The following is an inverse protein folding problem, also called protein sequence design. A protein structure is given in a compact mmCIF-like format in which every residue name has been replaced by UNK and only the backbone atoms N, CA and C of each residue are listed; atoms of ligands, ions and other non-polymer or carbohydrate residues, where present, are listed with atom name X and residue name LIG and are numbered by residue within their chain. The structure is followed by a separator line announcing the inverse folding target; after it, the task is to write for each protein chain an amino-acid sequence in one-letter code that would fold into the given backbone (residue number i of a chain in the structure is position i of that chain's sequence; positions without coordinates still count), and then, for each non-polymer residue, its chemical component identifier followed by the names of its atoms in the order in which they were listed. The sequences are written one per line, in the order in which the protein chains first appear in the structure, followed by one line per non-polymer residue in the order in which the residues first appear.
data_IF_969349495099
#
_entry.id   IF_969349495099
#
_cell.length_a   1.000
_cell.length_b   1.000
_cell.length_c   1.000
_cell.angle_alpha   90.00
_cell.angle_beta   90.00
_cell.angle_gamma   90.00
#
_symmetry.space_group_name_H-M   'P 1'
#
loop_
_entity.id
_entity.type
_entity.pdbx_description
1 polymer ?
#
# COMPACT_ATOMS: atom_id res chain seq x y z
N UNK A 1 37.08 -73.02 16.36
CA UNK A 1 36.39 -72.25 17.79
C UNK A 1 36.89 -70.76 17.88
N UNK A 2 36.16 -69.71 17.54
CA UNK A 2 36.21 -68.62 17.95
C UNK A 2 35.59 -68.45 19.00
N UNK A 3 36.34 -67.09 19.54
CA UNK A 3 36.73 -66.91 21.08
C UNK A 3 34.88 -65.95 21.16
N UNK A 4 34.33 -65.87 22.16
CA UNK A 4 33.50 -65.55 22.87
C UNK A 4 33.48 -64.22 22.83
N UNK A 5 32.30 -63.37 22.21
CA UNK A 5 31.99 -61.59 22.51
C UNK A 5 31.79 -61.26 23.97
N UNK A 6 32.99 -60.30 24.59
CA UNK A 6 32.05 -59.90 25.69
C UNK A 6 30.96 -59.08 25.56
N UNK A 7 29.84 -59.37 26.71
CA UNK A 7 28.39 -58.92 26.58
C UNK A 7 28.65 -57.06 27.17
N UNK A 8 28.63 -56.29 26.20
CA UNK A 8 28.31 -54.82 26.48
C UNK A 8 27.36 -54.60 26.99
N UNK A 9 27.69 -54.19 28.74
CA UNK A 9 26.75 -53.58 29.42
C UNK A 9 26.33 -52.25 29.09
N UNK A 10 24.96 -51.68 28.71
CA UNK A 10 24.60 -50.67 28.77
C UNK A 10 24.75 -49.75 30.15
N UNK A 11 25.28 -48.54 29.81
CA UNK A 11 25.63 -47.81 31.26
C UNK A 11 24.27 -47.70 31.67
N UNK A 12 23.81 -47.34 32.75
CA UNK A 12 22.59 -46.87 33.10
C UNK A 12 22.06 -45.81 33.05
N UNK A 13 20.56 -45.43 32.37
CA UNK A 13 20.40 -44.74 32.13
C UNK A 13 19.85 -43.76 32.89
N UNK A 14 20.87 -42.53 33.26
CA UNK A 14 20.69 -41.66 34.08
C UNK A 14 19.67 -40.88 33.46
N UNK A 15 17.99 -41.18 34.24
CA UNK A 15 16.86 -40.65 34.39
C UNK A 15 17.08 -39.37 35.02
N UNK A 16 17.79 -37.77 34.43
CA UNK A 16 17.37 -36.83 34.82
C UNK A 16 15.76 -36.69 35.63
N UNK A 17 15.68 -37.03 36.46
CA UNK A 17 14.59 -36.84 37.97
C UNK A 17 14.80 -35.25 38.08
N UNK A 18 14.33 -34.11 37.26
CA UNK A 18 14.44 -32.74 37.38
C UNK A 18 13.05 -32.83 38.26
N UNK A 19 13.21 -33.18 39.54
CA UNK A 19 12.48 -32.42 40.34
C UNK A 19 12.23 -30.82 40.49
N UNK A 20 12.14 -30.20 39.56
CA UNK A 20 12.46 -29.03 38.93
C UNK A 20 10.77 -28.40 39.32
N UNK A 21 10.75 -27.86 40.48
CA UNK A 21 9.73 -27.40 41.07
C UNK A 21 9.31 -26.39 39.61
N UNK A 22 8.29 -26.45 38.77
CA UNK A 22 7.49 -25.83 37.64
C UNK A 22 7.72 -24.47 38.47
N UNK A 23 8.63 -23.92 37.45
CA UNK A 23 8.34 -22.84 37.73
C UNK A 23 7.13 -21.41 37.44
N UNK A 24 6.74 -21.75 37.90
CA UNK A 24 5.36 -21.03 37.07
C UNK A 24 5.03 -19.31 37.69
N UNK A 25 5.18 -18.32 36.77
CA UNK A 25 5.35 -17.38 36.81
C UNK A 25 4.18 -16.73 37.02
N UNK A 26 3.81 -15.67 37.95
CA UNK A 26 2.83 -15.20 38.60
C UNK A 26 2.52 -13.46 37.52
N UNK A 27 1.41 -13.00 37.78
CA UNK A 27 1.52 -11.84 37.31
C UNK A 27 0.53 -10.76 37.04
N UNK A 28 0.01 -9.66 37.22
CA UNK A 28 -1.49 -8.86 37.38
C UNK A 28 -1.46 -8.85 35.77
N UNK A 29 -2.71 -8.86 35.77
CA UNK A 29 -3.81 -8.27 34.58
C UNK A 29 -2.96 -7.26 33.83
N UNK A 30 -2.48 -6.49 34.57
CA UNK A 30 -2.25 -4.57 34.06
C UNK A 30 -0.94 -4.97 33.75
N UNK A 31 0.16 -5.90 34.46
CA UNK A 31 1.31 -6.07 33.71
C UNK A 31 1.33 -7.03 32.56
N UNK A 32 0.43 -7.86 32.31
CA UNK A 32 -0.13 -8.81 31.42
C UNK A 32 -0.20 -8.07 30.08
N UNK A 33 -0.92 -6.88 30.01
CA UNK A 33 -1.61 -6.13 29.19
C UNK A 33 -0.29 -5.41 28.90
N UNK A 34 0.20 -4.65 29.65
CA UNK A 34 1.57 -3.99 29.06
C UNK A 34 2.50 -4.77 28.42
N UNK A 35 2.80 -6.03 28.98
CA UNK A 35 3.65 -6.71 28.02
C UNK A 35 3.19 -7.51 26.98
N UNK A 36 2.14 -7.48 26.79
CA UNK A 36 1.39 -7.66 25.16
C UNK A 36 1.35 -6.94 24.24
N UNK A 37 1.04 -5.48 25.40
CA UNK A 37 1.31 -4.32 23.72
C UNK A 37 2.85 -3.96 23.44
N UNK A 38 3.73 -4.15 24.73
CA UNK A 38 5.26 -4.20 24.22
C UNK A 38 5.31 -5.11 23.10
N UNK A 39 5.57 -6.52 23.20
CA UNK A 39 5.81 -7.47 22.51
C UNK A 39 4.87 -7.15 20.97
N UNK A 40 3.56 -6.62 21.03
CA UNK A 40 2.68 -6.17 20.03
C UNK A 40 3.80 -5.78 19.36
N UNK A 41 4.19 -4.16 19.84
CA UNK A 41 5.40 -3.20 19.11
C UNK A 41 6.25 -3.46 18.29
N UNK A 42 6.48 -4.41 19.34
CA UNK A 42 8.34 -5.12 18.98
C UNK A 42 7.85 -6.01 17.78
N UNK A 43 6.91 -6.88 17.60
CA UNK A 43 6.74 -7.73 16.63
C UNK A 43 6.30 -6.71 15.06
N UNK A 44 5.65 -5.87 14.94
CA UNK A 44 5.64 -4.71 14.24
C UNK A 44 6.83 -3.82 13.92
N UNK A 45 7.43 -3.45 14.41
CA UNK A 45 8.64 -2.60 14.58
C UNK A 45 9.18 -3.75 13.56
N UNK A 46 9.74 -4.54 13.75
CA UNK A 46 10.48 -5.72 13.10
C UNK A 46 9.97 -6.48 12.01
N UNK A 47 8.36 -6.15 11.65
CA UNK A 47 7.64 -6.57 10.18
C UNK A 47 7.77 -7.99 10.59
N UNK A 48 7.78 -8.49 12.09
CA UNK A 48 7.95 -10.39 12.17
C UNK A 48 6.87 -11.01 12.29
N UNK A 49 5.59 -10.41 11.34
CA UNK A 49 4.13 -11.09 12.14
C UNK A 49 3.92 -12.12 11.40
N UNK A 50 4.66 -12.48 10.05
CA UNK A 50 4.43 -14.01 9.23
C UNK A 50 5.16 -14.60 9.67
N UNK A 51 6.36 -14.48 10.33
CA UNK A 51 7.22 -15.02 11.27
C UNK A 51 6.68 -15.88 12.28
N UNK A 52 5.39 -15.34 12.80
CA UNK A 52 4.94 -15.68 14.70
C UNK A 52 4.47 -16.98 13.84
N UNK A 53 4.95 -18.14 14.98
CA UNK A 53 4.56 -19.73 15.32
C UNK A 53 3.20 -19.53 15.34
N UNK A 54 2.81 -20.54 14.23
CA UNK A 54 1.36 -21.02 14.00
C UNK A 54 0.95 -22.15 15.31
N UNK A 55 0.37 -22.18 16.09
CA UNK A 55 -0.63 -22.75 17.33
C UNK A 55 -1.26 -23.47 16.77
N UNK A 56 -1.97 -24.92 16.79
CA UNK A 56 -2.55 -25.71 17.20
C UNK A 56 -3.61 -25.58 18.10
N UNK A 57 -4.89 -25.74 18.17
CA UNK A 57 -5.50 -25.66 19.36
C UNK A 57 -5.17 -26.86 20.07
N UNK A 58 -5.14 -26.65 21.38
CA UNK A 58 -5.24 -27.87 22.31
C UNK A 58 -5.67 -27.94 23.42
N UNK A 59 -5.45 -28.85 24.42
CA UNK A 59 -6.60 -29.24 25.43
C UNK A 59 -6.47 -27.40 26.50
N UNK A 60 -4.81 -26.82 26.18
CA UNK A 60 -4.42 -26.05 27.08
C UNK A 60 -4.27 -24.66 26.20
N UNK A 61 -4.59 -24.73 25.42
CA UNK A 61 -4.33 -23.76 24.08
C UNK A 61 -5.83 -23.28 23.16
N UNK A 62 -6.22 -22.05 23.12
CA UNK A 62 -5.42 -20.97 23.46
C UNK A 62 -5.87 -21.25 25.17
N UNK A 63 -4.94 -19.99 26.13
CA UNK A 63 -4.80 -19.64 27.26
C UNK A 63 -5.99 -19.48 27.90
N UNK A 64 -6.49 -19.11 28.84
CA UNK A 64 -8.19 -19.16 29.62
C UNK A 64 -7.32 -18.84 31.26
N UNK A 65 -7.80 -17.72 31.57
CA UNK A 65 -8.27 -16.95 32.95
C UNK A 65 -9.26 -18.37 33.73
N UNK A 66 -8.81 -17.94 34.90
CA UNK A 66 -9.71 -18.15 36.13
C UNK A 66 -11.37 -18.53 36.32
N UNK A 67 -11.93 -17.59 34.78
CA UNK A 67 -13.03 -17.50 34.50
C UNK A 67 -13.37 -18.36 33.28
N UNK A 68 -12.64 -19.14 33.10
CA UNK A 68 -12.45 -20.02 31.53
C UNK A 68 -12.62 -19.23 30.59
N UNK A 69 -12.37 -17.85 30.65
CA UNK A 69 -12.26 -16.28 29.27
C UNK A 69 -11.14 -16.58 28.61
N UNK A 70 -10.83 -16.58 27.88
CA UNK A 70 -9.40 -16.75 26.54
C UNK A 70 -8.71 -15.08 27.12
N UNK A 71 -7.69 -15.47 27.99
CA UNK A 71 -6.36 -14.65 28.25
C UNK A 71 -5.12 -14.63 26.81
N UNK A 72 -4.29 -14.11 26.91
CA UNK A 72 -3.22 -13.21 26.25
C UNK A 72 -3.84 -13.29 24.70
N UNK A 73 -4.95 -12.42 24.35
CA UNK A 73 -5.33 -12.64 22.64
C UNK A 73 -4.86 -11.02 22.87
N UNK A 74 -4.35 -10.48 21.65
CA UNK A 74 -4.23 -9.37 20.90
C UNK A 74 -4.95 -9.30 19.83
N UNK A 75 -5.81 -8.68 20.46
CA UNK A 75 -7.08 -8.70 19.26
C UNK A 75 -6.89 -7.69 17.88
N UNK A 76 -5.55 -6.76 18.21
CA UNK A 76 -4.70 -6.15 16.78
C UNK A 76 -3.93 -6.93 16.41
N UNK A 77 -3.54 -7.62 16.58
CA UNK A 77 -2.37 -8.94 16.01
C UNK A 77 -3.19 -9.61 15.18
N UNK A 78 -4.14 -10.41 15.89
CA UNK A 78 -5.71 -11.36 15.77
C UNK A 78 -5.57 -10.91 13.96
N UNK A 79 -6.23 -9.60 13.88
CA UNK A 79 -6.62 -8.90 12.91
C UNK A 79 -6.10 -8.72 11.88
N UNK A 80 -4.42 -8.29 12.34
CA UNK A 80 -3.77 -8.30 11.13
C UNK A 80 -3.33 -9.21 10.69
N UNK A 81 -3.35 -10.36 11.00
CA UNK A 81 -2.83 -12.15 10.65
C UNK A 81 -4.35 -12.25 9.69
N UNK A 82 -5.21 -12.01 10.73
CA UNK A 82 -6.53 -12.43 9.40
C UNK A 82 -6.56 -11.79 8.21
N UNK A 83 -5.98 -10.49 7.96
CA UNK A 83 -5.82 -9.37 6.89
C UNK A 83 -4.90 -9.77 5.89
N UNK A 84 -3.91 -11.08 6.81
CA UNK A 84 -2.39 -11.33 5.89
C UNK A 84 -3.00 -12.54 5.35
N UNK A 85 -3.93 -13.49 5.55
CA UNK A 85 -4.90 -14.74 5.33
C UNK A 85 -5.96 -14.28 3.94
N UNK A 86 -5.57 -13.51 3.67
CA UNK A 86 -6.81 -13.00 2.53
C UNK A 86 -6.91 -13.77 1.54
N UNK A 87 -7.78 -14.35 1.20
CA UNK A 87 -7.71 -16.13 -0.40
C UNK A 87 -7.42 -15.36 -1.44
N UNK A 88 -6.49 -15.70 -2.68
CA UNK A 88 -6.10 -15.67 -3.49
C UNK A 88 -7.07 -14.53 -4.57
N UNK A 89 -8.93 -14.85 -4.38
CA UNK A 89 -9.49 -13.99 -4.67
C UNK A 89 -9.29 -12.60 -4.30
N UNK A 90 -8.52 -11.79 -4.67
CA UNK A 90 -8.47 -10.39 -3.60
C UNK A 90 -9.11 -9.49 -4.30
N UNK A 91 -10.69 -9.61 -3.80
CA UNK A 91 -11.54 -8.35 -3.83
C UNK A 91 -11.55 -7.67 -2.88
N UNK A 92 -11.73 -6.02 -3.58
CA UNK A 92 -11.78 -5.47 -2.34
C UNK A 92 -13.14 -4.69 -2.45
N UNK A 93 -13.82 -4.65 -1.38
CA UNK A 93 -14.80 -4.26 -0.97
C UNK A 93 -14.96 -2.44 -0.60
N UNK A 94 -15.27 -1.52 -1.47
CA UNK A 94 -14.94 -0.12 -0.86
C UNK A 94 -16.06 0.60 -0.02
N UNK A 95 -14.68 1.25 1.16
CA UNK A 95 -15.86 1.73 2.28
C UNK A 95 -16.46 2.55 2.07
N UNK A 96 -16.42 3.51 0.92
CA UNK A 96 -17.22 4.83 0.82
C UNK A 96 -18.91 3.61 -0.02
N UNK A 97 -18.73 3.49 -1.16
CA UNK A 97 -20.07 3.01 -1.74
C UNK A 97 -20.48 1.73 -1.42
N UNK A 98 -19.60 0.87 -0.79
CA UNK A 98 -19.69 -0.96 -0.44
C UNK A 98 -19.42 -2.12 -1.76
N UNK A 99 -18.83 -1.20 -2.90
CA UNK A 99 -18.97 -1.79 -4.01
C UNK A 99 -18.02 -3.11 -4.26
N UNK A 100 -17.88 -3.96 -4.55
CA UNK A 100 -16.40 -5.01 -4.41
C UNK A 100 -16.30 -5.34 -6.35
N UNK A 101 -15.24 -5.19 -6.25
CA UNK A 101 -14.13 -4.68 -7.23
C UNK A 101 -12.46 -5.49 -7.34
N UNK A 102 -11.91 -5.88 -7.90
CA UNK A 102 -10.62 -6.46 -8.06
C UNK A 102 -9.25 -5.27 -7.47
N UNK A 103 -8.82 -5.79 -6.76
CA UNK A 103 -7.47 -4.91 -6.03
C UNK A 103 -7.22 -3.95 -6.85
N UNK A 104 -6.44 -4.56 -8.47
CA UNK A 104 -5.90 -3.44 -9.40
C UNK A 104 -6.82 -2.23 -9.50
N UNK A 105 -8.66 -2.40 -9.16
CA UNK A 105 -9.00 -1.31 -9.95
C UNK A 105 -9.27 -0.19 -8.51
N UNK A 106 -9.00 -0.88 -7.45
CA UNK A 106 -9.04 -0.15 -6.58
C UNK A 106 -8.90 1.48 -6.10
N UNK A 107 -7.48 1.64 -6.77
CA UNK A 107 -6.81 3.16 -6.34
C UNK A 107 -7.83 3.87 -7.46
N UNK A 108 -7.98 3.63 -8.19
CA UNK A 108 -9.16 4.33 -9.73
C UNK A 108 -10.12 4.80 -9.18
N UNK A 109 -10.99 3.77 -8.43
CA UNK A 109 -12.43 4.15 -7.65
C UNK A 109 -12.24 4.87 -6.60
N UNK A 110 -11.55 4.35 -5.56
CA UNK A 110 -10.91 5.39 -4.04
C UNK A 110 -10.83 6.88 -4.78
N UNK A 111 -9.83 6.72 -5.83
CA UNK A 111 -9.35 8.40 -6.35
C UNK A 111 -10.62 8.34 -6.98
N UNK A 112 -11.75 8.05 -7.61
CA UNK A 112 -12.77 9.07 -7.85
C UNK A 112 -13.57 9.34 -6.63
N UNK A 113 -13.83 8.37 -5.46
CA UNK A 113 -14.50 9.40 -4.52
C UNK A 113 -13.90 10.51 -3.91
N UNK A 114 -12.15 10.66 -3.93
CA UNK A 114 -11.90 11.78 -3.44
C UNK A 114 -11.59 12.93 -4.09
N UNK A 115 -12.03 12.43 -5.32
CA UNK A 115 -11.65 13.93 -6.30
C UNK A 115 -13.40 14.83 -6.13
N UNK A 116 -14.50 13.66 -6.20
CA UNK A 116 -16.08 14.49 -6.64
C UNK A 116 -15.92 14.74 -4.82
N UNK A 117 -14.94 14.51 -3.80
CA UNK A 117 -15.27 14.72 -2.11
C UNK A 117 -14.40 16.37 -2.51
N UNK A 118 -13.09 16.40 -3.09
CA UNK A 118 -12.19 17.90 -3.27
C UNK A 118 -13.41 19.23 -3.98
N UNK A 119 -14.71 18.21 -4.98
CA UNK A 119 -14.92 19.09 -5.83
C UNK A 119 -16.53 19.60 -5.28
N UNK A 120 -16.41 19.23 -4.25
CA UNK A 120 -18.04 19.34 -3.29
C UNK A 120 -19.52 18.64 -4.42
N UNK A 121 -18.95 17.53 -4.75
CA UNK A 121 -20.17 16.78 -5.33
C UNK A 121 -20.55 15.71 -4.67
N UNK A 122 -21.77 15.77 -4.05
CA UNK A 122 -22.09 14.61 -3.13
C UNK A 122 -22.57 13.71 -3.82
N UNK A 123 -21.98 12.99 -3.40
CA UNK A 123 -22.51 11.22 -4.03
C UNK A 123 -23.05 10.60 -3.31
N UNK A 124 -23.69 9.97 -3.41
CA UNK A 124 -25.03 8.81 -2.66
C UNK A 124 -24.15 7.76 -2.44
N UNK A 125 -23.55 7.68 -1.08
CA UNK A 125 -22.45 6.78 -0.74
C UNK A 125 -23.13 6.24 0.20
N UNK A 126 -22.99 4.57 0.78
CA UNK A 126 -23.53 3.81 1.29
C UNK A 126 -22.81 3.12 2.65
N UNK A 127 -21.61 3.71 3.05
CA UNK A 127 -20.47 3.85 3.81
C UNK A 127 -20.34 4.74 4.36
N UNK A 128 -18.73 4.46 4.84
CA UNK A 128 -18.11 5.72 5.15
C UNK A 128 -17.79 6.80 4.21
N UNK A 129 -18.37 8.61 4.86
CA UNK A 129 -17.66 9.16 3.70
C UNK A 129 -16.23 9.67 3.77
N UNK A 130 -15.75 10.01 2.30
CA UNK A 130 -14.34 10.06 2.09
C UNK A 130 -13.35 10.79 3.59
N UNK A 131 -11.90 10.38 4.34
CA UNK A 131 -11.59 11.17 5.50
C UNK A 131 -11.45 12.45 4.99
N UNK A 132 -11.17 12.89 6.16
CA UNK A 132 -10.60 14.21 6.37
C UNK A 132 -9.45 13.92 7.37
N UNK A 133 -8.34 14.96 7.58
CA UNK A 133 -7.97 15.38 6.53
C UNK A 133 -6.68 14.10 5.68
N UNK A 134 -6.07 14.25 4.73
CA UNK A 134 -5.48 13.66 3.40
C UNK A 134 -5.72 11.56 3.64
N UNK A 135 -6.81 11.83 2.83
CA UNK A 135 -7.67 10.55 2.22
C UNK A 135 -6.65 9.98 1.77
N UNK A 136 -6.16 8.23 2.55
CA UNK A 136 -5.42 7.41 1.36
C UNK A 136 -5.92 6.99 0.43
N UNK A 137 -5.11 7.01 -0.72
CA UNK A 137 -5.26 6.85 -1.93
C UNK A 137 -5.58 5.17 -2.38
N UNK A 138 -5.03 4.35 -1.19
CA UNK A 138 -5.61 3.09 -1.63
C UNK A 138 -7.11 2.86 -0.65
N UNK A 139 -7.61 3.47 0.31
CA UNK A 139 -8.94 3.00 1.00
C UNK A 139 -9.88 4.48 1.20
N UNK A 140 -9.51 5.32 1.04
CA UNK A 140 -10.23 6.95 1.01
C UNK A 140 -10.63 7.65 2.39
N UNK A 141 -9.74 6.58 3.80
CA UNK A 141 -9.77 6.83 4.84
C UNK A 141 -9.00 7.83 5.40
N UNK A 142 -9.06 8.56 6.27
CA UNK A 142 -8.17 9.45 7.02
C UNK A 142 -7.99 9.02 8.43
N UNK A 143 -6.96 9.76 9.25
CA UNK A 143 -6.95 9.34 10.51
C UNK A 143 -6.10 7.95 11.28
N UNK A 144 -6.08 7.38 10.37
CA UNK A 144 -5.55 6.22 10.69
C UNK A 144 -3.98 6.37 10.13
N UNK A 145 -3.31 5.89 11.30
CA UNK A 145 -1.54 6.41 11.52
C UNK A 145 -1.06 5.14 10.32
N UNK A 146 -1.07 4.16 9.92
CA UNK A 146 -0.77 3.12 9.00
C UNK A 146 -1.67 3.71 7.63
N UNK A 147 -2.05 4.10 7.05
CA UNK A 147 -2.66 4.70 6.28
C UNK A 147 -2.23 6.41 5.38
N UNK A 148 -1.56 7.55 6.70
CA UNK A 148 -0.77 8.87 7.23
C UNK A 148 0.25 8.16 6.07
N UNK A 149 1.18 7.43 6.31
CA UNK A 149 2.38 7.00 5.62
C UNK A 149 2.64 6.47 4.68
N UNK A 150 3.14 7.61 3.58
CA UNK A 150 3.30 6.94 2.34
C UNK A 150 4.73 7.07 1.94
N UNK A 151 5.46 6.63 0.63
CA UNK A 151 6.50 6.65 0.51
C UNK A 151 6.51 5.98 -1.02
N UNK A 152 7.82 6.61 -1.63
CA UNK A 152 8.09 6.07 -2.82
C UNK A 152 9.51 5.53 -2.60
N UNK A 153 9.83 4.24 -3.38
CA UNK A 153 10.92 3.19 -3.55
C UNK A 153 11.53 4.33 -4.74
N UNK A 154 13.23 4.46 -4.04
CA UNK A 154 14.20 5.16 -4.98
C UNK A 154 14.56 3.54 -6.10
N UNK A 155 13.82 3.73 -6.66
CA UNK A 155 14.57 3.02 -8.19
C UNK A 155 14.20 3.34 -9.19
N UNK A 156 14.52 2.30 -10.45
CA UNK A 156 14.61 2.79 -11.68
C UNK A 156 13.06 2.58 -12.23
N UNK A 157 12.09 1.90 -11.62
CA UNK A 157 10.89 1.55 -11.14
C UNK A 157 10.17 1.69 -9.74
N UNK A 158 9.65 3.08 -9.67
CA UNK A 158 9.49 3.21 -8.38
C UNK A 158 8.00 2.73 -8.16
N UNK A 159 8.07 2.63 -6.67
CA UNK A 159 6.99 1.91 -6.01
C UNK A 159 5.92 2.53 -5.29
N UNK A 160 5.23 2.72 -4.79
CA UNK A 160 4.44 3.37 -3.96
C UNK A 160 4.70 2.33 -2.67
N UNK A 161 4.89 2.59 -1.25
CA UNK A 161 4.70 2.06 -0.14
C UNK A 161 3.82 3.04 1.01
N UNK A 162 3.10 1.40 2.09
CA UNK A 162 2.24 2.23 2.74
C UNK A 162 1.83 1.54 3.57
N UNK A 163 1.88 1.24 4.40
CA UNK A 163 0.99 0.19 5.80
C UNK A 163 -0.27 -0.02 5.74
N UNK A 164 -0.95 0.58 4.71
CA UNK A 164 -2.92 0.57 4.47
C UNK A 164 -2.65 -0.88 4.26
N UNK A 165 -3.95 -1.39 5.00
CA UNK A 165 -3.90 -3.08 4.74
C UNK A 165 -4.58 -3.08 3.24
N UNK A 166 -4.74 -2.49 2.23
CA UNK A 166 -5.49 -2.22 1.17
C UNK A 166 -4.17 -1.55 0.02
N UNK A 167 -2.66 -1.52 0.53
CA UNK A 167 -1.72 -1.82 -0.29
C UNK A 167 -1.34 -2.69 -1.13
N UNK A 168 -1.89 -2.21 -2.15
CA UNK A 168 -1.24 -3.40 -3.85
C UNK A 168 -0.01 -2.54 -4.31
N UNK A 169 0.73 -3.43 -5.00
CA UNK A 169 1.46 -3.11 -6.08
C UNK A 169 0.79 -2.11 -7.37
N UNK A 170 1.17 -1.46 -8.21
CA UNK A 170 0.35 -0.79 -9.53
C UNK A 170 1.81 -0.58 -9.97
N UNK A 171 1.58 -0.33 -11.64
CA UNK A 171 2.65 0.19 -12.41
C UNK A 171 2.68 1.62 -12.51
N UNK A 172 3.35 2.40 -11.63
CA UNK A 172 3.71 3.84 -11.44
C UNK A 172 3.54 4.35 -12.29
N UNK A 173 5.10 4.46 -13.33
CA UNK A 173 4.64 5.24 -14.54
C UNK A 173 3.70 5.28 -15.33
N UNK A 174 2.95 4.44 -15.29
CA UNK A 174 1.66 4.54 -16.56
C UNK A 174 0.79 5.38 -16.14
N UNK A 175 0.55 5.16 -14.41
CA UNK A 175 -0.58 5.48 -13.86
C UNK A 175 -0.43 7.31 -13.37
N UNK A 176 0.62 8.18 -14.17
CA UNK A 176 0.70 9.18 -14.29
C UNK A 176 0.20 10.01 -15.44
N UNK A 177 -0.36 9.03 -16.22
CA UNK A 177 -0.91 9.34 -17.19
C UNK A 177 -2.68 8.86 -17.37
N UNK A 178 -3.22 10.12 -17.40
CA UNK A 178 -4.87 9.64 -17.39
C UNK A 178 -5.01 8.94 -18.92
N UNK A 179 -5.70 8.32 -19.11
CA UNK A 179 -6.53 7.58 -20.02
C UNK A 179 -7.88 6.74 -20.05
N UNK A 180 -8.66 6.05 -20.60
CA UNK A 180 -9.73 5.77 -21.30
C UNK A 180 -10.14 5.07 -20.04
N UNK A 181 -8.77 4.20 -20.29
CA UNK A 181 -9.19 2.68 -19.39
C UNK A 181 -8.89 2.71 -18.02
N UNK A 182 -7.88 4.38 -17.21
CA UNK A 182 -7.31 4.51 -16.28
C UNK A 182 -7.60 5.59 -16.04
N UNK A 183 -8.67 6.36 -15.68
CA UNK A 183 -8.71 8.54 -15.97
C UNK A 183 -7.93 8.63 -14.54
N UNK A 184 -7.75 7.81 -13.31
CA UNK A 184 -7.56 8.21 -12.23
C UNK A 184 -6.06 8.17 -12.41
N UNK A 185 -5.04 9.40 -11.92
CA UNK A 185 -3.36 9.44 -11.81
C UNK A 185 -3.15 10.05 -9.96
N UNK A 186 -4.11 9.56 -9.03
CA UNK A 186 -3.65 9.83 -7.95
C UNK A 186 -2.93 8.52 -7.81
N UNK A 187 -1.61 9.12 -8.19
CA UNK A 187 -0.35 8.36 -6.59
C UNK A 187 0.09 9.40 -6.06
N UNK A 188 1.23 8.48 -5.07
CA UNK A 188 2.21 9.21 -4.28
C UNK A 188 3.22 10.14 -4.96
N UNK A 189 3.64 11.14 -4.66
CA UNK A 189 4.34 12.20 -4.74
C UNK A 189 5.39 12.76 -4.49
N UNK A 190 6.53 13.24 -4.85
CA UNK A 190 7.28 14.03 -3.80
C UNK A 190 6.70 15.46 -3.80
N UNK A 191 6.87 16.16 -2.15
CA UNK A 191 6.58 17.31 -1.72
C UNK A 191 8.51 17.99 -2.06
N UNK A 192 8.59 18.69 -2.44
CA UNK A 192 9.81 19.33 -3.02
C UNK A 192 9.76 20.42 -2.15
N UNK A 193 9.41 20.69 -1.16
CA UNK A 193 9.58 22.20 -0.90
C UNK A 193 10.38 21.66 0.63
N UNK A 194 11.29 22.29 0.88
CA UNK A 194 12.63 22.57 1.85
C UNK A 194 12.31 21.80 3.14
N UNK A 195 12.84 20.80 4.03
CA UNK A 195 12.45 19.86 5.38
C UNK A 195 11.58 19.32 4.74
N UNK A 196 10.65 18.97 3.85
CA UNK A 196 9.32 17.99 4.12
C UNK A 196 10.03 16.67 3.52
N UNK A 197 11.20 16.65 2.93
CA UNK A 197 11.07 15.02 2.28
C UNK A 197 12.39 14.73 3.26
N UNK A 198 11.87 13.10 3.39
CA UNK A 198 12.47 12.68 4.89
C UNK A 198 12.91 11.21 3.87
N UNK A 199 14.10 10.86 4.31
CA UNK A 199 14.58 9.50 3.47
C UNK A 199 14.48 8.12 4.93
N UNK A 200 14.12 7.13 4.37
CA UNK A 200 14.09 6.01 4.91
C UNK A 200 14.33 4.58 4.58
N UNK A 201 15.48 4.87 4.47
CA UNK A 201 16.39 3.16 3.55
C UNK A 201 16.35 3.90 1.96
N UNK A 202 15.74 2.82 1.99
CA UNK A 202 15.59 2.87 0.24
C UNK A 202 14.54 3.82 -0.49
N UNK A 203 14.01 4.16 0.96
CA UNK A 203 12.31 5.24 0.45
C UNK A 203 12.24 6.31 0.66
N UNK A 204 11.32 7.09 -0.02
CA UNK A 204 11.66 9.20 0.18
C UNK A 204 10.15 9.01 0.39
N UNK A 205 10.13 9.65 1.43
CA UNK A 205 7.91 10.52 1.84
C UNK A 205 7.67 10.81 0.78
N UNK A 206 6.38 10.41 0.48
CA UNK A 206 5.55 10.81 -0.50
C UNK A 206 3.78 11.63 -0.04
N UNK A 207 3.45 12.25 -1.00
CA UNK A 207 1.97 12.68 -0.71
C UNK A 207 1.03 12.25 -1.67
N UNK A 208 -0.54 11.58 -1.55
CA UNK A 208 -1.12 11.05 -2.88
C UNK A 208 -0.94 12.36 -3.68
N UNK A 209 -1.15 12.51 -5.06
CA UNK A 209 -1.12 13.84 -5.56
C UNK A 209 -2.42 14.54 -5.11
N UNK A 210 -3.77 13.84 -4.71
CA UNK A 210 -4.79 14.63 -5.02
C UNK A 210 -5.05 15.16 -3.27
N UNK A 211 -4.27 15.20 -2.51
CA UNK A 211 -3.89 15.49 -1.13
C UNK A 211 -2.94 16.53 -1.20
N UNK A 212 -2.01 16.42 -2.39
CA UNK A 212 -1.31 17.78 -2.41
C UNK A 212 -1.44 19.40 -2.08
N UNK A 213 -2.42 19.44 -2.27
CA UNK A 213 -2.95 21.26 -1.67
C UNK A 213 -2.81 20.87 -0.59
N UNK A 214 -3.55 20.37 -0.36
CA UNK A 214 -4.23 20.36 1.24
C UNK A 214 -3.14 20.33 2.39
N UNK A 215 -1.53 19.24 1.76
CA UNK A 215 -0.88 18.63 2.66
C UNK A 215 0.36 20.25 2.83
N UNK A 216 0.15 21.21 1.65
CA UNK A 216 0.96 22.03 1.58
C UNK A 216 0.36 23.05 2.87
N UNK A 217 -0.86 23.18 2.46
CA UNK A 217 -1.72 24.23 3.43
C UNK A 217 -1.36 24.17 5.09
N UNK A 218 -1.40 22.61 5.24
CA UNK A 218 -1.49 21.95 6.46
C UNK A 218 0.22 21.97 7.30
N UNK A 219 1.11 22.23 6.69
CA UNK A 219 2.18 21.27 6.46
C UNK A 219 3.37 22.64 6.22
N UNK A 220 3.11 23.45 5.55
CA UNK A 220 4.17 24.65 5.20
C UNK A 220 3.08 25.82 5.27
N UNK A 221 2.97 26.27 5.72
CA UNK A 221 2.26 27.22 5.93
C UNK A 221 3.29 28.76 5.64
N UNK A 222 2.54 29.56 5.12
CA UNK A 222 3.63 30.30 3.91
C UNK A 222 3.83 29.91 2.20
N UNK A 223 3.97 28.54 1.83
CA UNK A 223 3.60 28.00 0.18
C UNK A 223 2.23 28.80 0.18
N UNK A 224 2.18 28.50 -1.26
CA UNK A 224 0.84 29.10 -1.91
C UNK A 224 0.71 27.95 -2.93
N UNK A 225 0.03 26.86 -2.59
CA UNK A 225 -0.05 25.55 -3.68
C UNK A 225 -0.47 26.24 -5.00
N UNK A 226 -1.64 27.20 -5.21
CA UNK A 226 -1.76 27.67 -7.00
C UNK A 226 -1.40 28.91 -7.00
N UNK A 227 -0.32 29.64 -6.63
CA UNK A 227 0.06 30.77 -6.39
C UNK A 227 -0.42 31.86 -6.75
N UNK A 228 -1.65 31.81 -6.42
CA UNK A 228 -2.72 32.89 -6.17
C UNK A 228 -3.20 34.01 -4.97
N UNK A 229 -3.11 32.67 -3.83
CA UNK A 229 -2.78 32.50 -2.25
C UNK A 229 -1.90 33.39 -1.66
N UNK A 230 -2.15 33.99 -0.78
CA UNK A 230 -0.34 35.00 -0.27
C UNK A 230 0.54 33.41 0.35
N UNK A 231 1.73 33.57 -0.94
CA UNK A 231 2.65 32.64 -0.17
C UNK A 231 3.92 32.96 -1.43
N UNK A 232 4.92 31.89 -0.92
CA UNK A 232 5.89 31.82 -2.17
C UNK A 232 4.93 30.77 -2.82
N UNK A 233 5.25 30.48 -3.98
CA UNK A 233 4.46 29.33 -4.93
C UNK A 233 5.73 28.16 -5.12
N UNK A 234 5.01 27.34 -4.87
CA UNK A 234 5.54 25.79 -4.76
C UNK A 234 6.56 25.18 -6.23
N UNK A 235 7.37 24.82 -5.73
CA UNK A 235 8.71 24.17 -7.03
C UNK A 235 7.76 24.10 -8.21
N UNK A 236 8.15 24.49 -9.62
CA UNK A 236 7.49 24.57 -10.52
C UNK A 236 7.53 22.80 -11.24
N UNK A 237 8.44 21.71 -10.59
CA UNK A 237 8.42 20.50 -10.96
C UNK A 237 7.04 19.93 -10.04
N UNK A 238 7.08 20.58 -8.74
CA UNK A 238 6.03 20.00 -7.64
C UNK A 238 4.80 20.04 -8.81
N UNK A 239 4.21 21.62 -8.73
CA UNK A 239 3.19 22.15 -9.65
C UNK A 239 2.91 21.09 -10.52
N UNK A 240 3.75 21.01 -11.72
CA UNK A 240 3.08 19.55 -12.96
C UNK A 240 3.26 18.35 -12.06
N UNK A 241 3.41 18.06 -11.02
CA UNK A 241 3.10 16.77 -10.54
C UNK A 241 1.98 16.74 -9.79
N UNK A 242 1.38 17.76 -9.20
CA UNK A 242 0.14 18.09 -8.81
C UNK A 242 -1.18 18.11 -9.32
N UNK A 243 -1.02 18.31 -10.43
CA UNK A 243 -1.47 19.43 -11.84
C UNK A 243 -2.69 18.01 -12.32
N UNK A 244 -4.19 18.18 -11.68
CA UNK A 244 -5.17 17.24 -12.09
C UNK A 244 -5.62 17.60 -13.43
N UNK A 245 -5.78 17.43 -14.50
CA UNK A 245 -5.92 18.05 -15.99
C UNK A 245 -8.03 18.04 -15.93
N UNK A 246 -7.58 19.09 -17.16
CA UNK A 246 -9.04 18.81 -17.36
C UNK A 246 -10.15 17.56 -17.49
N UNK A 247 -8.99 16.77 -19.01
CA UNK A 247 -9.28 15.99 -19.40
C UNK A 247 -9.58 14.56 -18.28
N UNK A 248 -8.68 14.77 -17.44
CA UNK A 248 -8.33 13.60 -15.82
C UNK A 248 -9.94 13.52 -15.96
N UNK A 249 -10.54 14.70 -15.32
CA UNK A 249 -11.21 15.39 -14.17
C UNK A 249 -13.09 14.81 -15.42
N UNK A 250 -13.06 15.47 -16.65
CA UNK A 250 -13.82 14.95 -17.43
C UNK A 250 -14.12 13.17 -18.03
N UNK A 251 -12.99 12.57 -17.75
CA UNK A 251 -12.87 10.88 -18.16
C UNK A 251 -13.28 10.27 -16.70
N UNK A 252 -13.07 11.28 -15.28
CA UNK A 252 -13.87 10.55 -13.75
C UNK A 252 -14.71 10.90 -13.61
N UNK A 253 -15.67 11.86 -14.70
CA UNK A 253 -16.98 12.30 -14.73
C UNK A 253 -17.26 13.56 -13.27
N UNK A 254 -16.58 14.61 -13.36
CA UNK A 254 -16.71 15.48 -12.99
C UNK A 254 -17.60 16.82 -13.97
N UNK A 255 -18.04 17.20 -13.54
CA UNK A 255 -19.33 17.90 -14.32
C UNK A 255 -18.32 19.22 -14.41
N UNK A 256 -18.50 19.80 -15.84
CA UNK A 256 -18.12 20.98 -16.06
C UNK A 256 -17.95 22.31 -15.60
N UNK A 257 -19.44 22.79 -14.85
CA UNK A 257 -19.52 23.44 -13.80
C UNK A 257 -18.19 22.98 -12.18
N UNK A 258 -17.89 22.34 -11.73
CA UNK A 258 -17.30 21.35 -11.01
C UNK A 258 -15.46 21.76 -11.03
N UNK A 259 -15.36 21.73 -12.35
CA UNK A 259 -13.88 21.62 -12.70
C UNK A 259 -13.42 22.99 -12.85
N UNK A 260 -12.21 23.26 -12.29
CA UNK A 260 -11.29 24.97 -12.10
C UNK A 260 -11.17 25.39 -13.24
N UNK A 261 -11.42 26.18 -13.68
CA UNK A 261 -11.01 26.83 -15.36
C UNK A 261 -9.30 26.61 -15.42
N UNK A 262 -9.59 26.39 -16.77
CA UNK A 262 -7.92 26.32 -17.48
C UNK A 262 -7.52 27.27 -17.40
N UNK A 263 -7.46 28.53 -17.41
CA UNK A 263 -6.76 29.63 -16.92
C UNK A 263 -5.68 29.79 -15.25
N UNK A 264 -6.62 29.36 -14.51
CA UNK A 264 -6.20 28.84 -13.12
C UNK A 264 -4.46 28.14 -13.28
N UNK A 265 -4.46 27.12 -14.70
CA UNK A 265 -3.36 26.00 -14.54
C UNK A 265 -2.14 26.91 -15.35
N UNK A 266 -2.27 27.97 -16.15
CA UNK A 266 -1.37 29.22 -16.87
C UNK A 266 -0.29 29.56 -15.94
N UNK A 267 -0.39 29.45 -14.96
CA UNK A 267 0.35 30.13 -13.92
C UNK A 267 1.68 29.65 -13.85
N UNK A 268 1.39 27.73 -13.80
CA UNK A 268 3.06 26.75 -13.90
C UNK A 268 3.43 26.86 -14.62
N UNK A 269 2.78 27.49 -16.09
CA UNK A 269 3.22 26.74 -17.26
C UNK A 269 4.37 28.05 -17.53
N UNK A 270 4.09 28.88 -17.69
CA UNK A 270 4.53 30.23 -17.68
C UNK A 270 6.01 30.15 -17.38
N UNK A 271 6.47 29.69 -15.82
CA UNK A 271 7.65 29.64 -15.19
C UNK A 271 8.72 28.95 -15.69
N UNK A 272 8.79 28.02 -17.23
CA UNK A 272 9.26 26.87 -17.27
C UNK A 272 10.06 26.65 -18.65
N UNK A 273 9.26 27.61 -19.77
CA UNK A 273 10.03 27.66 -21.05
C UNK A 273 11.24 27.91 -20.84
N UNK A 274 11.97 28.59 -20.52
CA UNK A 274 13.51 29.04 -20.06
C UNK A 274 14.71 27.80 -20.30
N UNK A 275 14.14 27.03 -19.96
CA UNK A 275 15.08 25.91 -19.34
C UNK A 275 15.16 24.24 -19.11
N UNK A 276 14.56 23.78 -20.34
CA UNK A 276 14.16 22.12 -20.85
C UNK A 276 15.07 22.22 -21.79
N UNK A 277 16.07 21.01 -21.47
CA UNK A 277 17.15 20.38 -22.57
C UNK A 277 16.06 19.32 -23.57
N UNK A 278 16.17 19.91 -24.65
CA UNK A 278 15.62 19.07 -25.13
C UNK A 278 16.10 17.74 -25.55
N UNK A 279 15.16 16.27 -24.98
CA UNK A 279 15.56 15.21 -25.24
C UNK A 279 16.43 15.28 -26.80
N UNK A 280 17.55 13.93 -26.69
CA UNK A 280 18.00 13.76 -28.13
C UNK A 280 16.43 12.09 -28.69
N UNK A 281 16.58 12.71 -29.63
CA UNK A 281 15.66 11.89 -30.39
C UNK A 281 15.89 10.48 -30.46
N UNK A 282 15.04 9.63 -29.73
CA UNK A 282 15.23 8.17 -30.05
C UNK A 282 15.69 7.47 -31.60
N UNK A 283 16.38 7.29 -32.15
CA UNK A 283 16.69 6.32 -33.57
C UNK A 283 15.67 5.38 -33.66
N UNK A 284 15.02 5.25 -34.43
CA UNK A 284 14.10 4.17 -34.94
C UNK A 284 15.10 2.96 -35.32
N UNK A 285 14.49 2.16 -34.28
CA UNK A 285 15.05 0.45 -34.20
C UNK A 285 14.61 0.01 -35.91
N UNK A 286 15.17 -0.37 -36.83
CA UNK A 286 14.32 -1.02 -38.22
C UNK A 286 14.34 -2.30 -37.45
N UNK A 287 12.45 -2.51 -37.40
CA UNK A 287 12.38 -3.80 -37.37
C UNK A 287 12.64 -4.63 -38.95
N UNK A 288 13.62 -5.60 -39.27
CA UNK A 288 14.17 -6.42 -40.15
C UNK A 288 13.59 -7.79 -40.58
N UNK A 289 12.12 -8.03 -40.94
CA UNK A 289 11.16 -8.71 -41.13
C UNK A 289 12.56 -10.04 -42.22
N UNK A 290 12.52 -10.73 -41.43
CA UNK A 290 13.01 -12.46 -42.10
C UNK A 290 11.70 -13.23 -42.23
N UNK A 291 11.08 -13.19 -43.70
CA UNK A 291 10.30 -14.33 -43.85
C UNK A 291 11.12 -15.18 -44.87
N UNK A 292 10.76 -17.09 -43.88
CA UNK A 292 11.27 -18.08 -44.61
C UNK A 292 9.89 -18.61 -45.07
N UNK A 293 9.51 -18.69 -45.82
CA UNK A 293 8.63 -19.61 -46.78
C UNK A 293 9.33 -21.30 -46.55
N UNK A 294 8.66 -22.04 -45.97
CA UNK A 294 8.72 -23.43 -45.90
C UNK A 294 7.29 -24.31 -45.82
N UNK A 295 6.79 -24.61 -47.02
CA UNK A 295 5.82 -25.55 -47.03
C UNK A 295 6.00 -26.82 -47.10
N UNK A 296 4.95 -27.28 -46.05
CA UNK A 296 5.09 -28.74 -45.59
C UNK A 296 3.50 -29.73 -45.52
N UNK A 297 2.79 -30.11 -46.39
CA UNK A 297 1.59 -31.31 -46.61
C UNK A 297 1.68 -32.03 -44.91
N UNK A 298 0.69 -32.19 -44.16
CA UNK A 298 0.36 -33.64 -44.48
C UNK A 298 -1.01 -33.74 -43.43
N UNK A 299 -2.15 -34.68 -44.17
CA UNK A 299 -3.11 -35.18 -43.87
C UNK A 299 -4.15 -35.21 -42.78
N UNK A 300 -5.06 -34.89 -42.78
CA UNK A 300 -6.41 -35.60 -42.19
C UNK A 300 -6.33 -37.03 -41.56
N UNK A 301 -6.48 -37.03 -40.12
CA UNK A 301 -7.22 -38.71 -39.95
C UNK A 301 -8.35 -38.27 -38.92
N UNK A 302 -9.45 -38.31 -39.67
CA UNK A 302 -11.30 -38.63 -39.14
C UNK A 302 -10.24 -39.79 -37.56
N UNK A 303 -11.19 -39.88 -36.95
CA UNK A 303 -11.67 -41.17 -35.72
C UNK A 303 -12.78 -40.87 -35.06
N UNK A 304 -13.82 -41.32 -35.95
CA UNK A 304 -15.05 -41.56 -35.11
C UNK A 304 -15.04 -42.69 -34.10
N UNK A 305 -15.28 -42.63 -33.26
CA UNK A 305 -16.32 -43.27 -32.21
C UNK A 305 -17.20 -42.25 -30.92
#
# INVERSE_FOLDING_TARGET
MPPSDPSFESPPSSELTCSGSLLTWEMSDVELAVLIESLTSVVKRHGASSSLPKLMKSASFPYRDSNDALALISDDITQNLRMLKQPADQRFRCYQCGMEMDVNRVRVHVGKHILFFIRGIDEALNGIPVGLPLPCGFCGRSGIQTCAEVYLMKQKAPQARSNCRHQHKFNYAPSLVSNVSTPCTNVPIECLIPGCRAEVGSNITAVWKYNMPEHIWLCHPGYSSDGIEDGVPVPAAMARAMLITHEEEEMIGIPSDKIPPKDHLISYSNASENNIPTKPSRGKRQIRATTSSSTARHLKKHKSV
#
